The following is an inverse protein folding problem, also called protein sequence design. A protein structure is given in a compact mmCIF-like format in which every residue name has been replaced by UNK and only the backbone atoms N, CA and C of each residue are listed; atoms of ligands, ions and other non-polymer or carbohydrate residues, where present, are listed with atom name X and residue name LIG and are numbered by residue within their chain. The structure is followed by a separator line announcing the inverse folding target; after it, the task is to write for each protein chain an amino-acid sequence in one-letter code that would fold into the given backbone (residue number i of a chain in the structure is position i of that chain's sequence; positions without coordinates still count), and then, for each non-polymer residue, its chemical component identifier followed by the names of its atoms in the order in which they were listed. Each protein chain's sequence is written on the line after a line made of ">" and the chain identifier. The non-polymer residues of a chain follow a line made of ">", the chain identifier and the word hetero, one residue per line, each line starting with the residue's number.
data_IF_087479966325
#
_entry.id   IF_087479966325
#
_cell.length_a   1.000
_cell.length_b   1.000
_cell.length_c   1.000
_cell.angle_alpha   90.00
_cell.angle_beta   90.00
_cell.angle_gamma   90.00
#
_symmetry.space_group_name_H-M   'P 1'
#
loop_
_entity.id
_entity.type
_entity.pdbx_description
1 polymer ?
#
# COMPACT_ATOMS: atom_id res chain seq x y z
N UNK A 1 10.84 15.16 -7.57
CA UNK A 1 11.84 15.61 -8.50
C UNK A 1 11.51 17.44 -8.80
N UNK A 2 10.42 17.81 -9.08
CA UNK A 2 10.31 19.20 -8.78
C UNK A 2 10.66 20.11 -8.16
N UNK A 3 10.08 19.44 -6.64
CA UNK A 3 10.69 20.26 -5.80
C UNK A 3 12.10 19.83 -5.18
N UNK A 4 12.75 18.97 -5.39
CA UNK A 4 14.56 19.54 -5.82
C UNK A 4 14.94 19.62 -6.85
N UNK A 5 14.73 20.42 -7.73
CA UNK A 5 15.12 20.68 -8.86
C UNK A 5 14.82 22.35 -8.77
N UNK A 6 13.73 22.68 -7.93
CA UNK A 6 13.55 24.15 -8.11
C UNK A 6 14.09 24.58 -6.83
N UNK A 7 14.32 23.82 -5.73
CA UNK A 7 14.86 24.11 -4.42
C UNK A 7 14.52 25.41 -3.98
N UNK A 8 13.30 25.32 -3.47
CA UNK A 8 12.24 26.86 -2.81
C UNK A 8 12.84 26.28 -1.62
N UNK A 9 12.90 27.37 -0.58
CA UNK A 9 13.42 26.62 1.01
C UNK A 9 11.86 26.41 1.76
N UNK A 10 11.03 26.64 1.35
CA UNK A 10 9.58 26.84 1.81
C UNK A 10 9.08 25.09 1.70
N UNK A 11 8.84 24.49 0.55
CA UNK A 11 8.51 23.50 -0.07
C UNK A 11 9.74 22.71 0.85
N UNK A 12 10.91 22.66 0.52
CA UNK A 12 12.30 21.85 0.69
C UNK A 12 12.02 21.37 2.03
N UNK A 13 11.80 21.88 3.10
CA UNK A 13 12.00 22.13 4.05
C UNK A 13 10.78 20.23 4.67
N UNK A 14 9.69 19.81 4.01
CA UNK A 14 9.03 18.88 4.14
C UNK A 14 9.35 17.30 3.39
N UNK A 15 10.42 17.92 2.70
CA UNK A 15 11.31 17.08 2.02
C UNK A 15 12.78 16.54 2.95
N UNK A 16 13.22 17.68 3.67
CA UNK A 16 14.42 17.65 3.91
C UNK A 16 14.55 17.18 5.63
N UNK A 17 12.52 16.94 6.30
CA UNK A 17 12.86 16.36 7.81
C UNK A 17 12.63 15.09 7.42
N UNK A 18 12.05 14.16 6.12
CA UNK A 18 12.07 13.09 5.85
C UNK A 18 13.51 11.74 4.97
N UNK A 19 13.95 13.00 4.58
CA UNK A 19 15.00 12.34 3.69
C UNK A 19 16.34 12.24 4.69
N UNK A 20 16.24 12.81 5.68
CA UNK A 20 17.48 12.80 6.68
C UNK A 20 17.26 11.86 8.29
N UNK A 21 18.04 12.19 8.80
CA UNK A 21 17.93 11.10 10.32
C UNK A 21 17.24 9.28 9.97
N UNK A 22 16.57 8.68 11.15
CA UNK A 22 15.86 7.94 10.74
C UNK A 22 14.78 7.86 10.01
N UNK A 23 14.27 8.66 9.55
CA UNK A 23 12.96 9.03 8.35
C UNK A 23 13.87 8.91 7.41
N UNK A 24 14.75 8.96 7.09
CA UNK A 24 14.97 8.67 5.80
C UNK A 24 15.36 6.95 5.55
N UNK A 25 15.60 6.25 6.56
CA UNK A 25 15.74 4.81 6.61
C UNK A 25 13.85 4.33 6.17
N UNK A 26 13.20 4.84 6.66
CA UNK A 26 11.92 4.42 6.23
C UNK A 26 11.31 4.86 4.94
N UNK A 27 11.91 6.17 4.40
CA UNK A 27 11.80 7.07 3.20
C UNK A 27 11.83 5.59 2.14
N UNK A 28 13.53 5.16 1.98
CA UNK A 28 13.91 4.08 1.43
C UNK A 28 13.28 2.68 1.42
N UNK A 29 12.64 2.58 2.70
CA UNK A 29 11.98 1.41 2.59
C UNK A 29 10.34 1.55 1.83
N UNK A 30 10.04 2.39 1.98
CA UNK A 30 8.70 2.88 1.20
C UNK A 30 8.90 3.01 -0.29
N UNK A 31 10.04 3.22 -0.68
CA UNK A 31 10.81 2.92 -2.22
C UNK A 31 10.73 1.17 -2.63
N UNK A 32 11.21 0.70 -1.37
CA UNK A 32 11.81 -0.34 -2.09
C UNK A 32 10.56 -1.62 -1.97
N UNK A 33 9.30 -1.27 -1.03
CA UNK A 33 8.24 -1.61 -0.93
C UNK A 33 6.80 -1.93 -1.85
N UNK A 34 6.97 -0.21 -2.08
CA UNK A 34 5.85 -0.19 -2.81
C UNK A 34 6.39 0.07 -4.57
N UNK A 35 7.91 0.07 -5.07
CA UNK A 35 7.87 0.42 -6.45
C UNK A 35 8.91 -0.64 -6.66
N UNK A 36 10.25 -1.29 -5.85
CA UNK A 36 11.21 -2.06 -5.95
C UNK A 36 10.51 -3.67 -6.49
N UNK A 37 9.97 -4.11 -5.20
CA UNK A 37 9.78 -5.39 -5.13
C UNK A 37 8.27 -5.84 -5.62
N UNK A 38 7.16 -5.29 -5.89
CA UNK A 38 6.55 -5.32 -6.75
C UNK A 38 6.83 -5.44 -8.15
N UNK A 39 7.84 -4.20 -8.84
CA UNK A 39 7.98 -4.09 -10.37
C UNK A 39 9.09 -5.21 -10.63
N UNK A 40 9.86 -5.43 -9.84
CA UNK A 40 10.87 -7.18 -10.44
C UNK A 40 10.38 -7.65 -9.95
N UNK A 41 9.54 -8.15 -8.94
CA UNK A 41 8.45 -9.52 -8.97
C UNK A 41 7.58 -9.66 -10.07
N UNK A 42 6.83 -9.15 -10.44
CA UNK A 42 5.68 -8.74 -11.17
C UNK A 42 6.57 -8.78 -12.50
N UNK A 43 7.80 -8.22 -12.86
CA UNK A 43 7.67 -8.81 -14.33
C UNK A 43 8.06 -9.68 -14.75
N UNK A 44 8.14 -10.99 -14.81
CA UNK A 44 7.92 -11.93 -15.27
C UNK A 44 6.41 -12.70 -15.26
N UNK A 45 5.91 -13.04 -16.57
CA UNK A 45 4.44 -13.89 -16.71
C UNK A 45 4.33 -14.55 -15.40
N UNK A 46 5.17 -15.40 -15.72
CA UNK A 46 4.99 -16.92 -14.45
C UNK A 46 4.90 -16.59 -13.35
N UNK A 47 5.21 -14.88 -12.62
CA UNK A 47 5.11 -14.89 -11.76
C UNK A 47 3.39 -14.14 -11.74
N UNK A 48 3.12 -13.51 -12.23
CA UNK A 48 1.87 -12.66 -12.68
C UNK A 48 0.47 -13.93 -12.69
N UNK A 49 1.03 -15.05 -12.73
CA UNK A 49 -0.45 -16.29 -13.02
C UNK A 49 0.31 -16.97 -11.86
N UNK A 50 0.78 -17.00 -10.95
CA UNK A 50 0.53 -17.44 -9.49
C UNK A 50 -0.29 -16.84 -8.71
N UNK A 51 -1.31 -17.08 -8.15
CA UNK A 51 -2.02 -16.66 -7.12
C UNK A 51 -1.46 -17.01 -5.72
N UNK A 52 -0.41 -17.45 -4.96
CA UNK A 52 0.24 -17.72 -4.32
C UNK A 52 1.26 -16.50 -4.08
N UNK A 53 2.28 -16.04 -5.20
CA UNK A 53 2.79 -14.85 -5.52
C UNK A 53 2.16 -13.68 -5.49
N UNK A 54 0.76 -13.41 -6.19
CA UNK A 54 -0.07 -12.53 -5.99
C UNK A 54 -0.34 -12.02 -4.59
N UNK A 55 -0.85 -13.18 -4.07
CA UNK A 55 -1.43 -12.54 -2.37
C UNK A 55 -0.27 -12.15 -1.46
N UNK A 56 1.27 -12.58 -1.71
CA UNK A 56 2.21 -12.38 -1.03
C UNK A 56 2.91 -10.93 -1.64
N UNK A 57 2.45 -10.27 -2.71
CA UNK A 57 3.07 -9.27 -3.29
C UNK A 57 1.83 -8.08 -2.62
N UNK A 58 0.33 -8.62 -2.86
CA UNK A 58 -0.36 -7.54 -2.45
C UNK A 58 -0.26 -7.22 -1.12
N UNK A 59 0.05 -8.28 -0.08
CA UNK A 59 0.37 -8.06 0.91
C UNK A 59 1.48 -6.87 1.33
N UNK A 60 2.90 -7.23 0.65
CA UNK A 60 4.18 -5.93 0.79
C UNK A 60 3.44 -5.14 0.79
N UNK A 61 2.38 -4.11 -0.77
CA UNK A 61 2.02 -3.39 -1.64
C UNK A 61 0.99 -2.69 -0.10
N UNK A 62 0.42 -3.39 0.56
CA UNK A 62 -0.75 -2.75 0.92
C UNK A 62 0.11 -2.18 2.48
N UNK A 63 0.95 -3.39 3.42
CA UNK A 63 2.40 -2.59 4.07
C UNK A 63 2.73 -1.73 3.63
N UNK A 64 3.53 -1.50 2.25
CA UNK A 64 3.98 -0.52 1.64
C UNK A 64 2.87 1.18 1.61
N UNK A 65 1.91 0.83 1.35
CA UNK A 65 0.54 2.02 1.38
C UNK A 65 0.69 2.31 2.72
N UNK A 66 0.34 1.92 3.74
CA UNK A 66 0.26 1.67 5.41
C UNK A 66 1.67 2.85 5.97
N UNK A 67 3.12 2.41 5.21
CA UNK A 67 4.12 3.12 5.48
C UNK A 67 3.75 4.28 4.87
N UNK A 68 3.43 4.11 3.50
CA UNK A 68 3.53 5.93 2.79
C UNK A 68 2.60 6.43 3.17
N UNK A 69 1.59 5.92 3.82
CA UNK A 69 0.43 7.13 4.85
C UNK A 69 1.41 7.53 6.09
N UNK A 70 2.30 6.82 6.83
CA UNK A 70 2.71 6.74 8.05
C UNK A 70 3.91 8.67 7.74
N UNK A 71 4.36 8.01 6.42
CA UNK A 71 5.38 9.25 6.45
C UNK A 71 5.23 10.00 5.91
N UNK A 72 3.81 10.51 4.72
CA UNK A 72 3.24 11.25 5.04
C UNK A 72 2.39 12.30 6.18
N UNK A 73 1.65 11.87 6.87
CA UNK A 73 1.76 12.53 7.82
C UNK A 73 2.44 12.77 9.17
N UNK A 74 3.17 11.89 9.70
CA UNK A 74 3.57 11.56 11.14
C UNK A 74 4.90 12.65 11.42
N UNK A 75 5.52 12.23 10.67
CA UNK A 75 6.70 13.53 10.18
C UNK A 75 6.25 15.01 10.37
N UNK A 76 5.08 15.41 9.96
CA UNK A 76 4.76 16.96 10.08
C UNK A 76 4.07 17.05 11.46
N UNK A 77 3.49 15.93 12.75
CA UNK A 77 3.06 16.08 13.76
C UNK A 77 3.87 15.33 14.97
N UNK A 78 4.65 15.04 14.89
CA UNK A 78 6.25 14.38 15.83
C UNK A 78 7.52 14.33 15.04
N UNK A 79 7.96 15.13 16.09
CA UNK A 79 9.79 16.05 15.94
C UNK A 79 10.81 15.11 16.10
N UNK A 80 10.23 14.15 16.90
CA UNK A 80 11.39 12.94 17.14
C UNK A 80 11.71 12.03 15.85
N UNK A 81 12.36 11.11 16.70
CA UNK A 81 12.57 9.73 15.76
C UNK A 81 11.36 8.77 15.31
N UNK A 82 11.28 7.72 14.25
CA UNK A 82 9.85 7.43 14.08
C UNK A 82 9.92 6.20 15.35
N UNK A 83 8.32 6.46 15.33
CA UNK A 83 8.07 5.56 16.90
C UNK A 83 6.83 4.60 15.91
N UNK A 84 6.79 3.58 16.03
CA UNK A 84 5.29 3.15 16.30
C UNK A 84 4.78 2.74 18.07
N UNK A 85 3.62 3.42 18.24
CA UNK A 85 2.93 3.09 19.52
C UNK A 85 2.14 1.72 19.00
N UNK A 86 1.43 1.73 20.09
CA UNK A 86 0.14 1.06 20.90
C UNK A 86 -0.98 1.92 19.79
N UNK A 87 -1.09 3.45 19.70
CA UNK A 87 -2.70 3.54 19.41
C UNK A 87 -2.06 3.86 17.63
N UNK A 88 -0.65 3.84 17.02
CA UNK A 88 -0.81 3.50 16.08
C UNK A 88 -1.51 1.97 15.34
N UNK A 89 -0.97 1.42 16.24
CA UNK A 89 -1.17 -0.38 15.83
C UNK A 89 -2.24 -0.29 16.03
N UNK A 90 -3.00 0.37 17.17
CA UNK A 90 -4.80 -0.14 17.35
C UNK A 90 -5.39 0.77 16.70
N UNK A 91 -5.20 1.67 15.99
CA UNK A 91 -5.61 2.52 15.12
C UNK A 91 -5.87 1.82 13.51
N UNK A 92 -4.70 1.10 13.16
CA UNK A 92 -4.23 0.48 12.05
C UNK A 92 -5.30 -0.66 12.03
N UNK A 93 -5.33 -1.87 13.18
CA UNK A 93 -5.43 -2.80 13.33
C UNK A 93 -7.54 -2.42 13.28
N UNK A 94 -7.24 -1.62 13.91
CA UNK A 94 -8.85 -1.39 13.71
C UNK A 94 -10.13 -0.78 12.45
N UNK A 95 -8.87 -0.12 12.26
CA UNK A 95 -9.66 0.16 10.96
C UNK A 95 -10.06 -1.09 9.69
N UNK A 96 -8.65 -1.94 9.62
CA UNK A 96 -8.67 -2.99 8.90
C UNK A 96 -9.68 -3.28 9.54
N UNK A 97 -9.77 -4.55 10.59
CA UNK A 97 -10.65 -5.16 10.88
C UNK A 97 -12.45 -4.45 10.60
N UNK A 98 -12.36 -3.04 10.68
CA UNK A 98 -13.46 -2.62 10.67
C UNK A 98 -14.07 -2.39 8.82
N UNK A 99 -12.95 -2.52 7.97
CA UNK A 99 -12.94 -2.72 6.67
C UNK A 99 -13.61 -4.24 6.46
N UNK A 100 -12.82 -4.94 6.94
CA UNK A 100 -12.83 -6.21 6.53
C UNK A 100 -14.52 -7.08 6.78
N UNK A 101 -14.78 -6.42 8.04
CA UNK A 101 -16.48 -6.69 8.55
C UNK A 101 -17.31 -5.94 8.00
N UNK A 102 -17.33 -4.92 7.26
CA UNK A 102 -17.96 -4.17 6.74
C UNK A 102 -17.67 -4.85 4.97
N UNK A 103 -16.89 -5.62 4.46
CA UNK A 103 -16.58 -6.09 3.37
C UNK A 103 -17.48 -7.39 3.47
N UNK A 104 -17.23 -8.10 4.55
CA UNK A 104 -17.71 -9.65 4.31
C UNK A 104 -19.12 -9.46 4.53
N UNK A 105 -19.92 -8.39 5.13
CA UNK A 105 -21.13 -8.14 5.45
C UNK A 105 -21.60 -7.39 4.08
N UNK A 106 -21.28 -7.00 3.54
CA UNK A 106 -21.45 -6.74 2.09
C UNK A 106 -21.33 -7.68 1.34
N UNK A 107 -20.56 -8.60 1.06
CA UNK A 107 -20.18 -9.61 -0.10
C UNK A 107 -21.42 -10.69 0.78
N UNK A 108 -21.87 -10.68 1.91
CA UNK A 108 -22.84 -11.77 2.46
C UNK A 108 -24.26 -11.67 2.04
N UNK A 109 -24.37 -9.85 1.61
CA UNK A 109 -25.88 -9.70 1.00
C UNK A 109 -26.61 -10.50 -0.38
N UNK A 110 -24.91 -10.45 -1.26
CA UNK A 110 -25.60 -10.66 -2.26
C UNK A 110 -24.59 -11.68 -3.30
N UNK A 111 -25.09 -12.50 -4.32
CA UNK A 111 -24.59 -13.80 -4.73
C UNK A 111 -22.97 -13.04 -5.39
N UNK A 112 -22.00 -13.53 -5.14
CA UNK A 112 -20.86 -13.71 -5.09
C UNK A 112 -20.36 -13.87 -7.11
N UNK A 113 -21.20 -14.32 -7.79
CA UNK A 113 -21.29 -14.86 -8.94
C UNK A 113 -22.19 -13.73 -9.44
N UNK A 114 -22.12 -12.98 -10.92
CA UNK A 114 -23.24 -12.35 -11.07
C UNK A 114 -24.05 -13.38 -12.08
N UNK A 115 -24.80 -14.10 -11.50
CA UNK A 115 -25.85 -14.93 -12.35
C UNK A 115 -26.77 -14.86 -13.72
N UNK A 116 -26.86 -13.60 -13.98
CA UNK A 116 -27.28 -13.07 -15.18
C UNK A 116 -26.89 -12.11 -15.87
N UNK A 117 -25.60 -11.85 -15.87
CA UNK A 117 -24.18 -11.31 -16.75
C UNK A 117 -24.52 -12.36 -17.91
N UNK A 118 -24.63 -11.21 -19.32
CA UNK A 118 -24.61 -11.88 -20.87
C UNK A 118 -23.17 -12.60 -20.62
N UNK A 119 -22.01 -11.93 -20.30
CA UNK A 119 -20.43 -12.86 -20.41
C UNK A 119 -19.65 -13.36 -19.51
N UNK A 120 -20.65 -13.88 -18.29
CA UNK A 120 -20.11 -14.80 -17.64
C UNK A 120 -19.98 -15.74 -17.93
N UNK A 121 -20.67 -17.08 -18.88
CA UNK A 121 -20.12 -17.83 -19.88
C UNK A 121 -18.61 -17.53 -20.46
N UNK A 122 -18.53 -16.37 -21.32
CA UNK A 122 -16.84 -15.87 -21.57
C UNK A 122 -16.15 -15.87 -20.61
N UNK A 123 -16.06 -15.57 -19.35
CA UNK A 123 -15.29 -15.56 -18.68
C UNK A 123 -15.33 -16.40 -18.07
N UNK A 124 -15.54 -17.48 -17.76
CA UNK A 124 -15.41 -18.65 -17.02
C UNK A 124 -14.44 -19.79 -18.04
N UNK A 125 -15.06 -19.65 -19.45
CA UNK A 125 -14.04 -20.27 -20.34
C UNK A 125 -12.46 -19.30 -20.51
N UNK A 126 -12.76 -18.30 -20.04
CA UNK A 126 -11.34 -17.35 -20.05
C UNK A 126 -9.99 -17.57 -19.72
N UNK A 127 -9.03 -17.94 -20.93
CA UNK A 127 -7.39 -19.05 -20.41
C UNK A 127 -6.57 -17.93 -21.25
N UNK A 128 -5.94 -17.16 -19.98
CA UNK A 128 -4.87 -16.40 -20.81
C UNK A 128 -3.64 -16.47 -19.59
#
# INVERSE_FOLDING_TARGET
>A
MLIWYANIPEETSYYITRLNGAWGSLFVANLVLNWIVPFLTLLPRATKRSTSVMAKIAAVVLVGRWLDGYLMIYPAVHKGDPGIGISEIGITIGTLALACLLISRALGKAALLPLRDPYLQESLHYHQ
#
